data_IF_485850154961
#
_entry.id   IF_485850154961
#
_cell.length_a   1.000
_cell.length_b   1.000
_cell.length_c   1.000
_cell.angle_alpha   90.00
_cell.angle_beta   90.00
_cell.angle_gamma   90.00
#
_symmetry.space_group_name_H-M   'P 1'
#
loop_
_entity.id
_entity.type
_entity.pdbx_description
1 polymer ?
#
# COMPACT_ATOMS: atom_id res chain seq x y z
N UNK A 1 -9.81 -11.39 -7.15
CA UNK A 1 -8.87 -10.63 -8.17
C UNK A 1 -8.44 -11.50 -9.41
N UNK A 2 -9.04 -10.32 -10.67
CA UNK A 2 -9.48 -10.87 -11.85
C UNK A 2 -7.20 -11.85 -12.61
N UNK A 3 -7.40 -12.17 -13.43
CA UNK A 3 -6.09 -12.64 -14.36
C UNK A 3 -6.06 -11.28 -14.82
N UNK A 4 -4.45 -10.70 -14.43
CA UNK A 4 -4.04 -9.91 -15.47
C UNK A 4 -3.76 -9.72 -16.78
N UNK A 5 -4.47 -11.09 -17.70
CA UNK A 5 -4.70 -10.67 -19.12
C UNK A 5 -6.30 -10.26 -19.75
N UNK A 6 -6.85 -10.61 -18.57
CA UNK A 6 -8.36 -10.38 -18.13
C UNK A 6 -8.61 -8.78 -18.14
N UNK A 7 -7.79 -8.05 -17.03
CA UNK A 7 -7.89 -7.04 -16.46
C UNK A 7 -6.91 -5.88 -17.74
N UNK A 8 -5.61 -6.44 -18.80
CA UNK A 8 -5.47 -5.91 -19.50
C UNK A 8 -6.52 -5.78 -20.36
N UNK A 9 -7.33 -6.69 -21.06
CA UNK A 9 -8.24 -6.94 -21.84
C UNK A 9 -8.97 -5.45 -21.72
N UNK A 10 -9.76 -5.39 -20.72
CA UNK A 10 -10.90 -4.34 -20.09
C UNK A 10 -10.33 -3.25 -20.18
N UNK A 11 -9.53 -2.78 -19.83
CA UNK A 11 -8.73 -1.42 -19.59
C UNK A 11 -8.49 -0.92 -21.33
N UNK A 12 -7.72 -1.89 -21.94
CA UNK A 12 -7.73 -1.39 -23.55
C UNK A 12 -8.82 -1.52 -24.15
N UNK A 13 -10.25 -1.92 -24.00
CA UNK A 13 -11.66 -2.11 -24.18
C UNK A 13 -11.80 -0.34 -24.15
N UNK A 14 -11.65 -0.15 -22.89
CA UNK A 14 -12.20 1.22 -21.97
C UNK A 14 -11.19 2.41 -22.53
N UNK A 15 -9.82 2.51 -23.33
CA UNK A 15 -9.57 3.46 -23.44
C UNK A 15 -9.45 3.27 -25.26
N UNK A 16 -10.18 2.37 -25.78
CA UNK A 16 -10.39 1.91 -27.24
C UNK A 16 -9.10 2.33 -27.75
N UNK A 17 -8.01 1.32 -27.14
CA UNK A 17 -7.04 0.96 -27.73
C UNK A 17 -6.99 -0.15 -28.96
N UNK A 18 -6.54 -0.70 -29.72
CA UNK A 18 -6.11 -1.91 -30.11
C UNK A 18 -4.96 -2.32 -29.94
N UNK A 19 -5.00 -4.29 -30.18
CA UNK A 19 -3.60 -4.68 -29.34
C UNK A 19 -2.63 -4.59 -30.45
N UNK A 20 -2.48 -3.63 -31.81
CA UNK A 20 -1.25 -3.41 -32.02
C UNK A 20 -0.81 -2.29 -32.14
N UNK A 21 -1.71 -1.65 -30.97
CA UNK A 21 -1.71 -0.05 -30.47
C UNK A 21 -0.37 0.08 -29.28
N UNK A 22 -0.04 -1.20 -29.03
CA UNK A 22 1.03 -1.01 -28.04
C UNK A 22 2.41 -1.21 -28.54
N UNK A 23 3.67 -0.15 -27.84
CA UNK A 23 4.97 -0.41 -28.26
C UNK A 23 5.85 -1.48 -28.38
N UNK A 24 6.06 -1.98 -27.30
CA UNK A 24 6.93 -2.85 -26.95
C UNK A 24 6.37 -4.45 -27.22
N UNK A 25 5.19 -4.79 -27.15
CA UNK A 25 4.75 -5.95 -27.42
C UNK A 25 4.10 -6.35 -29.16
N UNK A 26 4.28 -7.26 -29.86
CA UNK A 26 3.57 -7.75 -30.69
C UNK A 26 1.84 -7.88 -30.46
N UNK A 27 0.97 -7.44 -31.82
CA UNK A 27 -0.45 -8.04 -31.17
C UNK A 27 -1.05 -9.25 -31.09
N UNK A 28 -0.07 -10.19 -31.52
CA UNK A 28 -0.11 -11.43 -31.43
C UNK A 28 0.39 -11.86 -30.26
N UNK A 29 1.41 -11.26 -29.02
CA UNK A 29 1.94 -11.45 -27.93
C UNK A 29 0.87 -10.68 -26.83
N UNK A 30 -0.05 -9.84 -27.37
CA UNK A 30 -1.14 -8.97 -26.71
C UNK A 30 -2.34 -10.11 -26.47
N UNK A 31 -2.77 -10.66 -27.73
CA UNK A 31 -3.98 -10.97 -27.54
C UNK A 31 -3.64 -12.70 -27.10
N UNK A 32 -2.52 -13.04 -27.12
CA UNK A 32 -2.01 -14.09 -26.12
C UNK A 32 -1.83 -14.39 -24.90
N UNK A 33 -1.94 -12.64 -24.10
CA UNK A 33 -1.83 -12.41 -22.82
C UNK A 33 -3.18 -12.36 -22.36
N UNK A 34 -3.75 -11.62 -23.37
CA UNK A 34 -5.40 -11.65 -22.76
C UNK A 34 -6.05 -12.52 -22.50
N UNK A 35 -5.71 -14.09 -23.34
CA UNK A 35 -6.28 -15.11 -23.57
C UNK A 35 -5.87 -16.00 -22.33
N UNK A 36 -5.21 -16.06 -21.61
CA UNK A 36 -4.61 -16.10 -20.63
C UNK A 36 -3.72 -17.58 -21.26
N UNK A 37 -3.01 -17.16 -22.37
CA UNK A 37 -2.33 -18.30 -23.14
C UNK A 37 -1.24 -18.30 -22.59
N UNK A 38 -0.37 -16.99 -22.06
CA UNK A 38 1.00 -16.38 -21.78
C UNK A 38 1.27 -15.89 -20.38
N UNK A 39 1.75 -16.17 -19.55
CA UNK A 39 1.77 -15.41 -18.39
C UNK A 39 2.58 -14.37 -18.89
N UNK A 40 2.61 -13.18 -18.10
CA UNK A 40 3.24 -11.85 -18.65
C UNK A 40 4.08 -11.63 -17.22
N UNK A 41 5.32 -11.60 -17.65
CA UNK A 41 6.36 -11.13 -16.65
C UNK A 41 6.38 -9.21 -16.22
N UNK A 42 6.93 -9.15 -15.42
CA UNK A 42 6.97 -7.49 -14.40
C UNK A 42 7.14 -6.62 -15.18
N UNK A 43 8.43 -6.68 -15.97
CA UNK A 43 8.96 -6.13 -17.22
C UNK A 43 7.93 -5.65 -18.57
N UNK A 44 7.40 -6.29 -18.95
CA UNK A 44 6.10 -6.03 -19.97
C UNK A 44 4.90 -5.80 -19.57
N UNK A 45 4.83 -6.42 -18.34
CA UNK A 45 3.24 -5.17 -17.34
C UNK A 45 3.41 -4.17 -17.81
N UNK A 46 5.05 -3.81 -17.00
CA UNK A 46 5.32 -1.99 -17.02
C UNK A 46 5.31 -1.42 -18.11
N UNK A 47 5.52 -2.09 -18.91
CA UNK A 47 5.79 -1.32 -20.36
C UNK A 47 3.83 -0.93 -21.15
N UNK A 48 2.57 -2.16 -21.00
CA UNK A 48 1.72 -2.18 -21.00
C UNK A 48 1.13 -0.93 -19.95
N UNK A 49 1.47 -1.10 -18.95
CA UNK A 49 1.10 0.17 -17.93
C UNK A 49 1.68 1.29 -18.60
N UNK A 50 2.75 1.96 -18.93
CA UNK A 50 3.22 2.99 -19.70
C UNK A 50 2.05 3.13 -20.89
N UNK A 51 1.80 2.40 -21.57
CA UNK A 51 1.44 2.72 -22.94
C UNK A 51 -0.42 2.86 -22.29
N UNK A 52 -0.90 2.64 -21.42
CA UNK A 52 -2.21 2.98 -20.50
C UNK A 52 -2.11 4.42 -20.01
N UNK A 53 -0.58 5.02 -19.73
CA UNK A 53 -0.54 5.67 -18.91
C UNK A 53 -1.56 6.25 -17.37
N UNK A 54 -1.61 4.45 -17.02
CA UNK A 54 -1.57 4.00 -15.57
C UNK A 54 -0.66 3.89 -14.78
N UNK A 55 -0.51 4.03 -13.57
CA UNK A 55 -0.05 3.15 -12.68
C UNK A 55 -0.26 1.98 -11.76
N UNK A 56 0.71 1.37 -12.18
CA UNK A 56 0.41 -0.50 -11.04
C UNK A 56 -0.74 -0.52 -10.27
N UNK A 57 -0.99 0.68 -9.28
CA UNK A 57 -1.54 0.71 -8.17
C UNK A 57 -3.30 0.69 -8.93
N UNK A 58 -3.33 1.75 -10.07
CA UNK A 58 -4.22 1.91 -10.27
C UNK A 58 -4.99 0.51 -11.24
N UNK A 59 -3.80 0.19 -12.01
CA UNK A 59 -4.39 -1.14 -12.68
C UNK A 59 -5.00 -2.15 -11.63
N UNK A 60 -4.48 -2.45 -10.30
CA UNK A 60 -4.37 -3.56 -9.88
C UNK A 60 -6.06 -3.59 -8.41
N UNK A 61 -6.00 -1.99 -8.79
CA UNK A 61 -7.67 -1.84 -8.50
C UNK A 61 -8.84 -2.18 -9.22
N UNK A 62 -8.42 -1.79 -10.26
CA UNK A 62 -9.59 -2.59 -11.54
C UNK A 62 -9.70 -3.78 -11.70
N UNK A 63 -8.55 -4.95 -11.18
CA UNK A 63 -7.98 -5.89 -11.52
C UNK A 63 -8.71 -6.84 -10.29
N UNK A 64 -8.88 -5.97 -8.46
CA UNK A 64 -9.53 -6.11 -7.50
C UNK A 64 -10.67 -5.61 -7.59
N UNK A 65 -11.98 -5.34 -8.67
CA UNK A 65 -12.58 -5.19 -8.92
C UNK A 65 -13.29 -4.06 -8.39
N UNK A 66 -12.57 -2.79 -8.58
CA UNK A 66 -12.40 -1.90 -8.09
C UNK A 66 -13.04 -1.42 -6.53
N UNK A 67 -12.31 -2.51 -5.82
CA UNK A 67 -12.09 -2.43 -4.57
C UNK A 67 -10.97 -2.31 -4.10
N UNK A 68 -10.73 -1.56 -3.18
CA UNK A 68 -9.20 -0.73 -1.93
C UNK A 68 -8.96 -2.22 -1.74
N UNK A 69 -7.60 -2.24 -1.57
CA UNK A 69 -6.74 -3.77 -1.18
C UNK A 69 -7.28 -3.20 0.71
N UNK A 70 -7.44 -4.02 1.60
CA UNK A 70 -7.85 -3.58 3.07
C UNK A 70 -6.33 -3.55 3.38
N UNK A 71 -5.46 -3.21 2.84
CA UNK A 71 -4.16 -2.91 2.99
C UNK A 71 -4.02 -1.22 2.47
N UNK A 72 -4.72 -0.88 1.30
CA UNK A 72 -4.55 0.42 1.52
C UNK A 72 -5.28 1.33 2.29
N UNK A 73 -6.31 1.19 3.20
CA UNK A 73 -7.11 2.20 4.43
C UNK A 73 -6.04 1.91 5.20
N UNK A 74 -5.68 1.31 5.72
CA UNK A 74 -3.99 0.88 7.09
C UNK A 74 -3.16 2.14 6.60
N UNK A 75 -2.72 2.24 5.46
CA UNK A 75 -1.40 2.11 4.67
C UNK A 75 -2.24 3.82 4.39
N UNK A 76 -3.53 4.25 3.87
CA UNK A 76 -3.74 5.95 3.88
C UNK A 76 -3.88 6.37 5.08
N UNK A 77 -4.59 5.65 6.79
CA UNK A 77 -4.41 6.26 8.05
C UNK A 77 -3.05 6.34 8.21
N UNK A 78 -1.60 5.39 8.20
CA UNK A 78 -1.15 5.37 8.28
C UNK A 78 0.08 6.95 8.03
N UNK A 79 0.01 6.80 6.32
CA UNK A 79 0.11 8.32 5.64
C UNK A 79 0.02 9.22 6.13
N UNK A 80 -1.29 9.64 6.67
CA UNK A 80 -1.96 10.74 6.92
C UNK A 80 -1.64 11.23 8.14
N UNK A 81 -1.44 10.45 9.15
CA UNK A 81 -0.45 10.93 10.30
C UNK A 81 0.58 11.83 10.35
N UNK A 82 0.30 13.11 10.24
CA UNK A 82 1.22 13.73 9.84
C UNK A 82 2.41 14.13 10.86
N UNK A 83 1.51 14.52 11.92
CA UNK A 83 1.52 14.74 13.73
C UNK A 83 1.39 14.25 14.70
N UNK A 84 2.37 13.96 15.82
CA UNK A 84 2.57 13.32 17.14
C UNK A 84 1.42 13.99 18.03
N UNK A 85 0.31 14.79 17.62
CA UNK A 85 -0.47 15.43 18.41
C UNK A 85 -2.18 14.41 18.51
N UNK A 86 -2.03 13.28 17.18
CA UNK A 86 -3.06 12.66 17.52
C UNK A 86 -3.01 11.11 18.42
N UNK A 87 -2.33 11.37 19.28
CA UNK A 87 -1.83 9.99 19.88
C UNK A 87 -2.75 9.01 20.31
N UNK A 88 -3.82 9.39 20.26
CA UNK A 88 -5.29 8.02 20.26
C UNK A 88 -5.27 7.70 19.30
N UNK A 89 -4.77 7.73 17.83
CA UNK A 89 -4.94 7.09 16.32
C UNK A 89 -4.03 6.16 16.37
N UNK A 90 -2.78 6.88 16.67
CA UNK A 90 -1.69 5.86 16.86
C UNK A 90 -1.84 4.44 17.58
N UNK A 91 -2.10 4.33 18.69
CA UNK A 91 -2.88 3.10 19.39
C UNK A 91 -3.51 2.07 18.79
N UNK A 92 -4.72 3.17 18.05
CA UNK A 92 -5.70 2.21 17.42
C UNK A 92 -5.28 1.76 16.26
N UNK A 93 -4.34 2.60 15.23
CA UNK A 93 -3.68 1.54 14.14
C UNK A 93 -3.15 0.39 14.52
N UNK A 94 -2.21 0.65 15.72
CA UNK A 94 -1.48 -0.74 15.81
C UNK A 94 -2.60 -1.89 15.74
N UNK A 95 -3.58 -1.49 16.48
CA UNK A 95 -4.82 -2.81 16.78
C UNK A 95 -5.31 -3.39 15.91
N UNK A 96 -5.71 -1.71 14.20
CA UNK A 96 -6.13 -2.25 13.41
C UNK A 96 -4.70 -3.30 12.41
N UNK A 97 -3.06 -2.53 12.63
CA UNK A 97 -2.47 -3.47 11.90
C UNK A 97 -2.68 -5.22 12.25
N UNK A 98 -2.27 -5.30 13.60
CA UNK A 98 -2.20 -6.51 14.32
C UNK A 98 -3.44 -7.22 13.71
N UNK A 99 -4.58 -6.92 13.73
CA UNK A 99 -6.04 -7.42 13.66
C UNK A 99 -5.96 -7.98 11.81
N UNK A 100 -5.11 -7.24 11.06
CA UNK A 100 -4.97 -7.20 9.74
C UNK A 100 -4.21 -8.42 9.52
N UNK A 101 -2.55 -8.14 10.38
CA UNK A 101 -1.63 -9.22 9.98
C UNK A 101 -2.21 -10.89 10.69
N UNK A 102 -2.83 -10.96 11.69
CA UNK A 102 -3.62 -12.16 12.25
C UNK A 102 -4.56 -12.81 10.98
N UNK A 103 -5.13 -11.98 10.38
CA UNK A 103 -5.90 -12.62 8.87
C UNK A 103 -4.79 -12.81 7.89
N UNK A 104 -3.86 -11.89 7.46
CA UNK A 104 -3.35 -11.95 6.50
C UNK A 104 -1.69 -12.18 6.99
N UNK A 105 -1.20 -13.24 7.36
CA UNK A 105 0.38 -12.71 8.21
C UNK A 105 1.49 -12.57 6.93
N UNK A 106 1.10 -12.29 5.83
CA UNK A 106 2.13 -12.74 4.81
C UNK A 106 2.34 -11.37 4.08
N UNK A 107 1.36 -9.88 4.46
CA UNK A 107 1.40 -8.96 3.98
C UNK A 107 2.50 -8.08 4.88
N UNK A 108 3.49 -8.44 4.32
CA UNK A 108 4.61 -7.32 3.93
C UNK A 108 4.39 -6.34 4.29
N UNK A 109 4.05 -5.55 4.08
CA UNK A 109 3.83 -3.74 4.11
C UNK A 109 3.29 -3.40 5.49
N UNK A 110 2.06 -4.36 5.59
CA UNK A 110 1.64 -3.77 6.99
C UNK A 110 2.84 -3.93 7.98
N UNK A 111 3.38 -5.01 7.72
CA UNK A 111 4.13 -5.58 8.80
C UNK A 111 5.45 -4.40 9.08
N UNK A 112 5.81 -4.04 8.01
CA UNK A 112 6.44 -2.82 8.05
C UNK A 112 6.21 -1.41 8.67
N UNK A 113 4.56 -1.50 8.45
CA UNK A 113 4.04 -0.29 9.05
C UNK A 113 3.96 -0.03 10.38
N UNK A 114 3.62 -1.56 11.01
CA UNK A 114 3.14 -2.03 12.26
C UNK A 114 5.01 -1.79 13.12
N UNK A 115 6.01 -2.26 12.64
CA UNK A 115 7.05 -2.29 13.47
C UNK A 115 7.48 -0.62 13.29
N UNK A 116 7.42 0.18 12.28
CA UNK A 116 8.23 1.59 12.17
C UNK A 116 6.99 1.94 13.31
N UNK A 117 5.77 2.36 13.24
CA UNK A 117 4.50 2.42 14.33
C UNK A 117 4.99 1.96 16.05
N UNK A 118 4.97 1.06 16.30
CA UNK A 118 5.78 0.19 17.59
C UNK A 118 7.26 1.03 17.84
N UNK A 119 7.39 1.04 17.29
CA UNK A 119 9.14 1.71 17.36
C UNK A 119 8.78 3.20 17.82
N UNK A 120 8.13 3.46 17.31
CA UNK A 120 7.89 5.06 17.41
C UNK A 120 7.44 5.51 18.68
N UNK A 121 6.38 4.63 18.64
CA UNK A 121 5.35 5.11 20.16
C UNK A 121 6.32 4.63 21.73
N UNK A 122 7.02 3.56 21.16
CA UNK A 122 8.21 3.38 21.90
C UNK A 122 9.00 4.95 22.76
N UNK A 123 9.61 4.78 21.49
CA UNK A 123 10.64 6.00 21.51
C UNK A 123 9.86 7.11 22.25
N UNK A 124 8.87 7.99 21.92
CA UNK A 124 8.14 8.82 22.34
C UNK A 124 7.62 8.48 23.95
N UNK A 125 7.33 7.46 24.28
CA UNK A 125 6.99 7.04 25.55
C UNK A 125 8.15 7.60 26.56
N UNK A 126 8.90 6.92 25.86
CA UNK A 126 10.39 6.85 26.62
C UNK A 126 10.59 8.43 26.95
N UNK A 127 10.53 9.58 26.25
CA UNK A 127 10.76 10.75 26.13
C UNK A 127 10.09 11.42 26.65
N UNK A 128 8.78 11.35 27.07
CA UNK A 128 7.94 11.68 27.92
C UNK A 128 7.74 10.96 29.40
N UNK A 129 8.24 10.11 29.62
CA UNK A 129 8.65 9.78 31.01
C UNK A 129 9.75 10.34 31.26
N UNK A 130 10.96 10.28 30.66
CA UNK A 130 12.37 11.41 30.67
C UNK A 130 11.83 12.91 30.95
N UNK A 131 10.75 13.62 30.43
CA UNK A 131 10.33 14.67 30.70
C UNK A 131 9.65 14.76 31.65
N UNK A 132 8.64 13.81 32.73
CA UNK A 132 7.63 14.24 33.70
C UNK A 132 9.28 13.79 35.15
N UNK A 133 10.06 13.16 34.81
CA UNK A 133 11.47 13.09 35.83
C UNK A 133 12.22 14.19 36.32
N UNK A 134 12.54 14.85 35.10
CA UNK A 134 13.27 16.03 35.02
C UNK A 134 12.40 17.12 35.65
N UNK A 135 10.87 17.38 34.90
CA UNK A 135 9.89 18.18 36.36
C UNK A 135 9.76 17.88 37.37
N UNK A 136 9.58 17.01 37.94
CA UNK A 136 9.40 16.42 39.26
C UNK A 136 10.88 16.45 39.84
N UNK A 137 12.23 16.66 39.63
CA UNK A 137 13.60 16.82 40.20
C UNK A 137 13.77 18.28 40.49
N UNK A 138 13.32 18.92 38.93
CA UNK A 138 13.35 20.60 39.00
C UNK A 138 12.33 21.50 40.15
N UNK A 139 11.26 20.43 40.56
CA UNK A 139 10.51 21.37 41.86
C UNK A 139 11.18 20.94 43.28
N UNK A 140 12.14 19.72 43.18
CA UNK A 140 12.50 19.57 45.04
C UNK A 140 13.74 20.02 44.75
N UNK A 141 14.18 20.84 43.93
CA UNK A 141 15.34 22.04 44.08
C UNK A 141 14.84 23.69 43.85
N UNK A 142 13.38 23.88 44.23
CA UNK A 142 13.16 24.94 44.35
C UNK A 142 11.93 25.42 45.40
N UNK A 143 12.51 25.05 46.33
CA UNK A 143 12.41 25.03 47.84
C UNK A 143 13.78 25.62 48.69
#
# INVERSE_FOLDING_TARGET
>A
MKPAGETIKEIRLMKNLRQQDFTELSQAAIASIESKKRNITIDKLQSILNDFNMSLREFEYIRNDYSFFPTDKIFFEFTSMKNSIERKAGSKLIKEMETHLEKNPTDFIIYCMYVIEDVFLKSVKRILIILIVLNHLNMEYAL
#
